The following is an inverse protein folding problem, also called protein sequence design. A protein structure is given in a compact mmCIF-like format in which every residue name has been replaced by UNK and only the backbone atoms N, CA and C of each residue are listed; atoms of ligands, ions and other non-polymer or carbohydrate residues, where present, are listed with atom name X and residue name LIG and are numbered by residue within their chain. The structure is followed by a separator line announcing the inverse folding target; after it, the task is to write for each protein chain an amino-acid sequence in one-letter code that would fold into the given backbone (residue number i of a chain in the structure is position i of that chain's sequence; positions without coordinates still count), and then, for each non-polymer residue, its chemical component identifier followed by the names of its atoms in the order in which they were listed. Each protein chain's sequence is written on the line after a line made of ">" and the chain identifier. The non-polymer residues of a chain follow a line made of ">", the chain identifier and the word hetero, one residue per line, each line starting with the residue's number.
data_IF_198612390881
#
_entry.id   IF_198612390881
#
_cell.length_a   1.000
_cell.length_b   1.000
_cell.length_c   1.000
_cell.angle_alpha   90.00
_cell.angle_beta   90.00
_cell.angle_gamma   90.00
#
_symmetry.space_group_name_H-M   'P 1'
#
loop_
_entity.id
_entity.type
_entity.pdbx_description
1 polymer ?
#
# COMPACT_ATOMS: atom_id res chain seq x y z
N UNK A 1 -6.29 -22.87 19.30
CA UNK A 1 -7.56 -22.47 19.42
C UNK A 1 -8.05 -23.73 20.82
N UNK A 2 -7.52 -24.46 20.71
CA UNK A 2 -7.77 -25.25 21.67
C UNK A 2 -7.70 -25.35 23.25
N UNK A 3 -6.71 -23.69 23.39
CA UNK A 3 -6.22 -23.45 24.88
C UNK A 3 -7.78 -22.37 25.19
N UNK A 4 -8.59 -22.03 24.48
CA UNK A 4 -9.46 -21.28 24.68
C UNK A 4 -10.73 -22.23 25.20
N UNK A 5 -10.72 -23.06 24.29
CA UNK A 5 -11.89 -24.60 24.69
C UNK A 5 -11.59 -24.98 26.11
N UNK A 6 -10.14 -25.30 26.42
CA UNK A 6 -9.59 -26.02 27.35
C UNK A 6 -10.28 -24.69 28.65
N UNK A 7 -10.10 -23.31 28.52
CA UNK A 7 -10.32 -22.77 29.38
C UNK A 7 -11.72 -22.74 29.51
N UNK A 8 -12.63 -22.48 28.50
CA UNK A 8 -14.39 -22.70 28.88
C UNK A 8 -14.65 -23.64 29.57
N UNK A 9 -13.85 -24.65 29.45
CA UNK A 9 -13.90 -26.23 30.63
C UNK A 9 -14.25 -26.20 32.02
N UNK A 10 -13.29 -25.26 32.31
CA UNK A 10 -13.33 -25.12 33.67
C UNK A 10 -14.88 -24.36 34.79
N UNK A 11 -15.27 -24.06 33.48
CA UNK A 11 -17.18 -23.64 33.74
C UNK A 11 -17.63 -25.17 34.52
N UNK A 12 -17.20 -25.70 35.15
CA UNK A 12 -18.46 -26.61 36.07
C UNK A 12 -19.72 -25.69 36.53
N UNK A 13 -20.62 -26.07 35.30
CA UNK A 13 -21.85 -25.34 35.96
C UNK A 13 -22.98 -26.70 36.38
N UNK A 14 -22.19 -28.05 37.04
CA UNK A 14 -22.84 -28.90 37.41
C UNK A 14 -22.78 -28.82 39.27
N UNK A 15 -23.74 -28.01 39.95
CA UNK A 15 -23.89 -27.73 40.89
C UNK A 15 -25.38 -27.35 41.08
N UNK A 16 -25.96 -28.06 42.70
CA UNK A 16 -27.09 -27.47 42.99
C UNK A 16 -27.53 -25.96 43.50
N UNK A 17 -27.06 -24.90 43.03
CA UNK A 17 -26.45 -23.85 43.54
C UNK A 17 -27.78 -23.09 43.18
N UNK A 18 -27.83 -21.61 43.54
CA UNK A 18 -28.92 -21.13 43.19
C UNK A 18 -28.74 -20.63 41.66
N UNK A 19 -29.75 -20.28 41.41
CA UNK A 19 -29.80 -20.13 39.53
C UNK A 19 -28.92 -18.44 39.18
N UNK A 20 -29.00 -17.59 40.14
CA UNK A 20 -28.06 -16.21 40.29
C UNK A 20 -26.53 -16.29 40.42
N UNK A 21 -26.65 -17.31 41.29
CA UNK A 21 -24.88 -17.65 42.16
C UNK A 21 -24.32 -18.48 40.08
N UNK A 22 -25.05 -19.46 39.47
CA UNK A 22 -24.49 -19.94 38.32
C UNK A 22 -24.38 -18.56 37.08
N UNK A 23 -25.07 -17.72 36.94
CA UNK A 23 -25.16 -16.89 35.83
C UNK A 23 -24.23 -15.93 36.53
N UNK A 24 -23.60 -15.21 37.75
CA UNK A 24 -22.55 -14.84 37.74
C UNK A 24 -21.39 -15.67 37.82
N UNK A 25 -21.27 -17.08 38.02
CA UNK A 25 -19.94 -17.97 37.59
C UNK A 25 -19.85 -17.90 36.14
N UNK A 26 -20.55 -18.54 35.28
CA UNK A 26 -20.87 -17.96 33.69
C UNK A 26 -20.14 -16.68 33.43
N UNK A 27 -20.71 -15.30 33.74
CA UNK A 27 -20.36 -14.04 33.43
C UNK A 27 -19.22 -13.70 33.40
N UNK A 28 -18.77 -13.96 35.11
CA UNK A 28 -17.51 -14.02 34.95
C UNK A 28 -16.19 -14.33 34.66
N UNK A 29 -16.13 -15.81 34.82
CA UNK A 29 -15.31 -17.05 34.10
C UNK A 29 -15.24 -16.34 32.23
N UNK A 30 -16.26 -16.25 31.74
CA UNK A 30 -16.41 -15.50 30.17
C UNK A 30 -15.70 -14.05 30.15
N UNK A 31 -15.80 -13.35 30.90
CA UNK A 31 -14.99 -12.07 31.19
C UNK A 31 -13.45 -12.39 32.02
N UNK A 32 -13.23 -13.20 32.24
CA UNK A 32 -11.96 -13.62 32.27
C UNK A 32 -11.01 -14.18 31.31
N UNK A 33 -11.61 -14.88 31.01
CA UNK A 33 -11.01 -16.11 29.40
C UNK A 33 -11.07 -15.29 28.19
N UNK A 34 -12.00 -14.01 28.64
CA UNK A 34 -12.09 -12.92 27.32
C UNK A 34 -10.57 -12.38 27.31
N UNK A 35 -10.83 -11.60 28.57
CA UNK A 35 -9.75 -10.48 28.93
C UNK A 35 -8.12 -11.41 28.86
N UNK A 36 -8.12 -12.70 29.52
CA UNK A 36 -6.69 -13.50 28.51
C UNK A 36 -6.45 -13.65 27.13
N UNK A 37 -7.78 -14.09 26.72
CA UNK A 37 -7.07 -14.30 25.33
C UNK A 37 -7.35 -13.40 24.34
N UNK A 38 -8.12 -12.31 24.67
CA UNK A 38 -8.78 -11.24 23.89
C UNK A 38 -8.55 -9.79 24.95
N UNK A 39 -7.63 -9.62 25.06
CA UNK A 39 -7.57 -8.23 25.84
C UNK A 39 -7.65 -6.95 24.87
N UNK A 40 -9.31 -6.19 25.94
CA UNK A 40 -9.29 -5.27 25.34
C UNK A 40 -8.01 -3.96 24.99
N UNK A 41 -7.56 -3.67 23.90
CA UNK A 41 -6.48 -3.38 23.54
C UNK A 41 -6.99 -1.80 22.48
N UNK A 42 -6.71 -0.93 23.11
CA UNK A 42 -7.27 0.51 22.30
C UNK A 42 -6.24 0.83 21.52
N UNK A 43 -5.94 1.22 20.52
CA UNK A 43 -5.32 1.47 19.44
C UNK A 43 -5.33 3.11 18.65
N UNK A 44 -4.67 4.05 18.71
CA UNK A 44 -4.40 5.04 17.99
C UNK A 44 -4.44 4.69 16.34
N UNK A 45 -5.72 5.08 15.43
CA UNK A 45 -5.62 4.65 14.38
C UNK A 45 -5.29 6.23 13.61
N UNK A 46 -4.29 6.09 13.17
CA UNK A 46 -3.62 7.36 12.18
C UNK A 46 -4.23 7.31 10.85
N UNK A 47 -5.23 8.23 10.83
CA UNK A 47 -6.50 8.37 9.58
C UNK A 47 -4.96 9.01 8.47
N UNK A 48 -4.69 8.53 7.58
CA UNK A 48 -3.95 9.22 6.44
C UNK A 48 -4.94 9.29 5.46
N UNK A 49 -5.07 10.99 5.27
CA UNK A 49 -6.43 11.35 3.84
C UNK A 49 -5.35 11.16 2.63
N UNK A 50 -5.97 11.07 1.76
CA UNK A 50 -6.09 10.15 0.23
C UNK A 50 -4.61 11.82 -0.27
N UNK A 51 -4.04 11.32 -0.86
CA UNK A 51 -3.44 12.43 -1.66
C UNK A 51 -4.32 13.28 -2.50
N UNK A 52 -3.79 14.53 -2.32
CA UNK A 52 -4.86 15.80 -3.17
C UNK A 52 -4.95 15.31 -4.64
N UNK A 53 -3.92 15.07 -5.39
CA UNK A 53 -3.92 14.30 -6.96
C UNK A 53 -4.38 12.90 -7.10
N UNK A 54 -4.79 12.39 -6.02
CA UNK A 54 -5.09 10.75 -6.04
C UNK A 54 -6.40 10.93 -6.72
N UNK A 55 -6.92 9.90 -7.19
CA UNK A 55 -8.65 9.63 -7.87
C UNK A 55 -8.94 8.16 -7.49
N UNK A 56 -10.29 8.41 -7.91
CA UNK A 56 -10.64 6.87 -7.63
C UNK A 56 -10.13 6.12 -8.87
N UNK A 57 -10.30 6.60 -9.95
CA UNK A 57 -9.97 6.12 -11.39
C UNK A 57 -8.37 5.00 -11.68
N UNK A 58 -7.59 5.81 -10.60
CA UNK A 58 -6.76 5.49 -10.21
C UNK A 58 -6.15 4.38 -9.55
N UNK A 59 -7.41 4.39 -8.44
CA UNK A 59 -7.07 3.18 -7.54
C UNK A 59 -8.18 2.11 -8.05
N UNK A 60 -8.75 2.34 -9.40
CA UNK A 60 -9.52 1.58 -10.31
C UNK A 60 -8.30 0.60 -11.20
N UNK A 61 -7.66 1.33 -11.70
CA UNK A 61 -6.28 1.09 -12.95
C UNK A 61 -5.49 -0.21 -11.46
N UNK A 62 -5.16 0.74 -10.33
CA UNK A 62 -3.88 -0.07 -9.34
C UNK A 62 -4.52 -1.21 -8.91
N UNK A 63 -5.98 -1.42 -9.53
CA UNK A 63 -6.42 -2.57 -8.46
C UNK A 63 -6.59 -4.09 -9.64
N UNK A 64 -6.80 -3.22 -11.15
CA UNK A 64 -6.55 -4.11 -12.20
C UNK A 64 -4.73 -4.19 -12.22
N UNK A 65 -3.91 -3.57 -12.19
CA UNK A 65 -2.49 -3.78 -12.20
C UNK A 65 -2.05 -5.06 -10.96
N UNK A 66 -2.87 -5.25 -9.92
CA UNK A 66 -2.74 -5.99 -9.06
C UNK A 66 -2.95 -7.56 -8.92
N UNK A 67 -4.39 -7.41 -9.81
CA UNK A 67 -4.94 -8.22 -10.74
C UNK A 67 -3.74 -9.21 -11.63
N UNK A 68 -3.27 -8.51 -12.20
CA UNK A 68 -2.51 -8.72 -13.77
C UNK A 68 -1.53 -9.54 -12.80
N UNK A 69 -0.78 -8.74 -12.28
CA UNK A 69 0.44 -9.42 -11.45
C UNK A 69 -0.25 -10.39 -10.48
N UNK A 70 -0.73 -11.13 -10.16
CA UNK A 70 -1.04 -12.27 -9.32
C UNK A 70 -1.50 -13.01 -10.27
N UNK A 71 -2.09 -12.48 -11.37
CA UNK A 71 -2.34 -13.63 -12.75
C UNK A 71 -1.09 -13.97 -13.06
N UNK A 72 -0.11 -12.97 -13.36
CA UNK A 72 1.20 -13.55 -13.85
C UNK A 72 2.11 -14.33 -12.97
N UNK A 73 2.02 -14.09 -11.92
CA UNK A 73 2.52 -14.86 -11.01
C UNK A 73 2.14 -16.10 -10.49
N UNK A 74 0.84 -16.05 -11.00
CA UNK A 74 0.47 -17.73 -10.82
C UNK A 74 0.54 -18.80 -12.16
N UNK A 75 0.44 -18.02 -13.18
CA UNK A 75 0.78 -18.35 -14.48
C UNK A 75 2.01 -18.82 -15.19
N UNK A 76 2.88 -17.91 -14.85
CA UNK A 76 4.21 -17.59 -15.14
C UNK A 76 4.13 -17.54 -16.58
N UNK A 77 3.30 -16.93 -17.57
CA UNK A 77 2.84 -16.81 -18.91
C UNK A 77 3.21 -15.33 -19.25
N UNK A 78 4.12 -15.69 -20.52
CA UNK A 78 4.70 -14.53 -21.29
C UNK A 78 3.77 -13.34 -21.76
N UNK A 79 2.70 -13.80 -21.55
CA UNK A 79 1.53 -13.05 -22.41
C UNK A 79 0.83 -11.92 -21.39
N UNK A 80 0.73 -12.91 -20.27
CA UNK A 80 0.14 -12.13 -18.64
C UNK A 80 1.24 -11.26 -18.10
N UNK A 81 2.34 -11.38 -18.27
CA UNK A 81 3.59 -10.64 -18.35
C UNK A 81 3.50 -9.49 -18.75
N UNK A 82 3.37 -9.49 -20.38
CA UNK A 82 2.88 -8.30 -20.96
C UNK A 82 1.76 -7.44 -20.74
N UNK A 83 0.71 -7.91 -20.19
CA UNK A 83 -0.41 -7.81 -20.04
C UNK A 83 -0.26 -7.15 -18.46
N UNK A 84 0.24 -7.23 -17.80
CA UNK A 84 1.18 -6.85 -16.06
C UNK A 84 1.22 -5.21 -16.51
N UNK A 85 2.65 -5.22 -17.50
CA UNK A 85 3.51 -4.46 -18.01
C UNK A 85 3.11 -2.98 -18.10
N UNK A 86 1.95 -3.41 -19.54
CA UNK A 86 1.17 -2.67 -20.39
C UNK A 86 0.36 -1.69 -18.81
N UNK A 87 -0.31 -2.66 -17.88
CA UNK A 87 -1.19 -1.97 -17.09
C UNK A 87 0.18 -1.57 -16.20
N UNK A 88 1.05 -1.71 -15.85
CA UNK A 88 2.14 -0.72 -15.03
C UNK A 88 2.21 0.53 -15.50
N UNK A 89 2.62 0.72 -17.42
CA UNK A 89 2.65 1.78 -18.08
C UNK A 89 1.71 2.72 -17.76
N UNK A 90 0.58 2.26 -17.95
CA UNK A 90 -1.36 3.04 -17.71
C UNK A 90 -1.06 3.67 -16.35
N UNK A 91 -1.03 3.20 -15.55
CA UNK A 91 -1.11 3.52 -13.96
C UNK A 91 -0.17 4.63 -13.46
N UNK A 92 1.32 4.60 -14.13
CA UNK A 92 2.48 5.97 -14.44
C UNK A 92 2.16 6.65 -14.64
N UNK A 93 1.42 6.32 -15.82
CA UNK A 93 1.16 7.96 -16.79
C UNK A 93 -0.22 8.49 -16.09
N UNK A 94 -1.00 7.75 -15.39
CA UNK A 94 -2.61 8.42 -15.29
C UNK A 94 -1.66 8.93 -13.47
N UNK A 95 -0.92 8.54 -13.18
CA UNK A 95 -0.21 8.88 -11.75
C UNK A 95 0.60 10.16 -12.05
N UNK A 96 1.53 10.20 -13.46
CA UNK A 96 1.73 11.50 -13.65
C UNK A 96 1.21 12.79 -14.17
N UNK A 97 0.17 12.16 -15.06
CA UNK A 97 -0.85 13.09 -15.19
C UNK A 97 -1.85 13.83 -14.09
N UNK A 98 -1.91 12.64 -13.16
CA UNK A 98 -2.80 13.63 -12.02
C UNK A 98 -2.10 14.64 -11.26
N UNK A 99 -0.63 13.77 -11.46
CA UNK A 99 0.67 14.82 -10.03
C UNK A 99 0.83 15.83 -11.10
N UNK A 100 1.05 16.25 -12.38
CA UNK A 100 1.21 17.35 -12.85
C UNK A 100 0.01 18.34 -12.96
N UNK A 101 -0.83 18.05 -13.40
CA UNK A 101 -2.26 18.57 -13.10
C UNK A 101 -2.85 19.72 -11.98
N UNK A 102 -2.33 18.78 -11.01
CA UNK A 102 -2.19 19.22 -9.38
C UNK A 102 -1.39 19.98 -9.11
N UNK A 103 -0.04 20.18 -9.41
CA UNK A 103 0.94 21.00 -9.40
C UNK A 103 1.01 21.97 -9.85
N UNK A 104 0.72 21.73 -11.41
CA UNK A 104 0.55 22.97 -12.35
C UNK A 104 -0.54 23.84 -11.86
N UNK A 105 -2.25 23.21 -11.32
CA UNK A 105 -3.07 24.55 -10.45
C UNK A 105 -2.41 25.16 -9.28
N UNK A 106 -1.41 24.46 -8.42
CA UNK A 106 -1.40 24.93 -7.54
C UNK A 106 -0.44 26.38 -7.40
N UNK A 107 0.61 25.97 -8.63
CA UNK A 107 1.58 26.79 -9.25
C UNK A 107 0.74 28.27 -10.16
N UNK A 108 -0.06 28.05 -10.61
CA UNK A 108 -0.96 29.14 -11.33
C UNK A 108 -2.01 29.63 -10.32
N UNK A 109 -2.72 28.58 -9.42
CA UNK A 109 -2.70 29.91 -8.66
C UNK A 109 -2.07 30.89 -7.35
N UNK A 110 -0.92 30.31 -7.34
CA UNK A 110 -0.41 30.94 -6.86
C UNK A 110 0.94 31.92 -7.01
N UNK A 111 0.84 32.20 -8.77
CA UNK A 111 2.15 32.33 -9.46
C UNK A 111 2.23 33.85 -8.87
N UNK A 112 1.67 34.92 -8.34
CA UNK A 112 1.98 35.97 -7.80
C UNK A 112 2.61 35.71 -6.77
N UNK A 113 2.66 35.00 -5.64
CA UNK A 113 2.99 34.46 -4.70
C UNK A 113 4.37 33.94 -4.39
N UNK A 114 5.11 33.83 -4.67
CA UNK A 114 6.33 33.17 -4.89
C UNK A 114 6.64 32.49 -3.50
N UNK A 115 6.62 33.81 -1.91
CA UNK A 115 6.67 33.01 -0.83
C UNK A 115 6.15 31.70 -0.30
N UNK A 116 4.54 31.53 -0.77
CA UNK A 116 3.63 30.83 -0.75
C UNK A 116 4.03 29.80 -1.03
N UNK A 117 4.47 29.68 -2.61
CA UNK A 117 5.13 28.33 -3.12
C UNK A 117 6.37 27.81 -2.64
N UNK A 118 7.10 28.39 -2.05
CA UNK A 118 8.44 28.38 -1.57
C UNK A 118 8.70 27.59 -0.46
N UNK A 119 7.53 28.09 0.60
CA UNK A 119 7.60 27.68 1.90
C UNK A 119 6.82 26.12 1.80
N UNK A 120 5.38 25.91 0.58
CA UNK A 120 4.88 24.66 0.13
C UNK A 120 5.68 23.49 -0.18
N UNK A 121 6.85 24.27 -1.09
CA UNK A 121 7.80 22.93 -1.41
C UNK A 121 8.49 22.50 -0.62
N UNK A 122 9.24 23.38 0.14
CA UNK A 122 10.49 23.26 2.03
C UNK A 122 9.80 22.46 2.39
N UNK A 123 8.11 22.46 2.57
CA UNK A 123 7.42 21.90 3.76
C UNK A 123 7.38 20.75 3.21
N UNK A 124 7.13 20.14 1.95
CA UNK A 124 6.51 18.86 0.92
C UNK A 124 7.88 18.22 1.04
N UNK A 125 9.46 18.74 0.64
CA UNK A 125 10.88 18.76 1.00
C UNK A 125 10.77 17.57 2.32
N UNK A 126 10.54 18.80 3.85
CA UNK A 126 10.78 18.02 4.64
C UNK A 126 10.52 16.91 5.10
N UNK A 127 8.88 16.65 4.68
CA UNK A 127 8.24 15.85 5.08
C UNK A 127 8.60 14.37 4.27
N UNK A 128 9.70 14.50 3.19
CA UNK A 128 9.82 13.58 2.24
C UNK A 128 10.99 13.29 3.00
N UNK A 129 12.41 14.21 3.23
CA UNK A 129 13.73 13.73 4.16
C UNK A 129 13.06 12.68 5.31
N UNK A 130 12.13 13.23 6.13
CA UNK A 130 11.73 12.71 7.20
C UNK A 130 11.01 11.26 6.93
N UNK A 131 10.21 10.55 6.31
CA UNK A 131 10.16 9.75 5.83
C UNK A 131 11.29 8.94 5.69
N UNK A 132 12.40 9.18 4.73
CA UNK A 132 13.52 8.41 3.82
C UNK A 132 14.56 8.23 5.10
N UNK A 133 14.72 9.13 6.32
CA UNK A 133 15.43 8.92 7.56
C UNK A 133 14.99 7.77 8.39
N UNK A 134 13.65 7.04 7.95
CA UNK A 134 13.20 5.82 8.63
C UNK A 134 13.54 4.15 7.56
N UNK A 135 13.59 4.56 6.80
CA UNK A 135 13.86 3.16 6.00
C UNK A 135 15.23 2.67 5.84
N UNK A 136 16.29 3.19 6.59
CA UNK A 136 17.02 2.31 6.25
C UNK A 136 17.57 1.46 7.32
N UNK A 137 16.56 0.50 7.92
CA UNK A 137 16.45 -0.07 9.33
C UNK A 137 15.52 -1.45 8.28
N UNK A 138 14.89 -1.17 7.57
CA UNK A 138 14.15 -2.42 6.52
C UNK A 138 13.61 -2.51 5.21
N UNK A 139 14.84 -2.87 4.54
CA UNK A 139 15.07 -3.14 3.29
C UNK A 139 15.99 -4.40 2.42
N UNK A 140 15.79 -5.65 3.42
CA UNK A 140 16.69 -6.62 2.78
C UNK A 140 15.55 -7.56 2.31
N UNK A 141 15.04 -7.16 0.92
CA UNK A 141 14.21 -8.42 0.43
C UNK A 141 13.81 -8.24 -0.89
N UNK A 142 14.75 -8.00 -1.66
CA UNK A 142 14.62 -7.63 -3.41
C UNK A 142 16.10 -8.96 -4.51
N UNK A 143 16.08 -9.83 -3.46
CA UNK A 143 16.45 -11.06 -4.27
C UNK A 143 16.10 -12.34 -4.64
N UNK A 144 15.22 -12.32 -5.25
CA UNK A 144 14.39 -13.42 -6.01
C UNK A 144 13.83 -13.44 -7.43
N UNK A 145 14.33 -12.37 -8.37
CA UNK A 145 14.07 -12.44 -9.31
C UNK A 145 15.16 -13.25 -10.26
N UNK A 146 16.05 -14.03 -10.14
CA UNK A 146 16.91 -14.72 -10.96
C UNK A 146 16.31 -15.85 -11.52
N UNK A 147 15.46 -16.40 -10.59
CA UNK A 147 14.94 -17.74 -11.70
C UNK A 147 13.71 -17.73 -12.11
N UNK A 148 13.52 -16.45 -12.89
CA UNK A 148 12.65 -16.37 -14.34
C UNK A 148 13.35 -16.01 -15.39
N UNK A 149 14.55 -15.73 -15.19
CA UNK A 149 14.92 -14.89 -16.45
C UNK A 149 14.70 -15.50 -17.57
N UNK A 150 14.62 -16.47 -18.12
CA UNK A 150 13.82 -17.50 -19.33
C UNK A 150 13.45 -16.64 -20.10
N UNK A 151 12.75 -15.63 -19.84
CA UNK A 151 11.76 -14.71 -21.17
C UNK A 151 12.56 -13.49 -21.34
N UNK A 152 13.86 -13.30 -20.97
CA UNK A 152 14.62 -11.85 -21.15
C UNK A 152 15.37 -12.14 -22.30
N UNK A 153 14.50 -12.05 -23.78
CA UNK A 153 15.56 -11.41 -25.00
C UNK A 153 14.62 -10.03 -25.13
N UNK A 154 15.69 -9.17 -24.83
CA UNK A 154 15.43 -7.58 -24.93
C UNK A 154 15.31 -7.73 -26.37
N UNK A 155 14.18 -6.83 -27.63
CA UNK A 155 14.12 -6.78 -28.48
C UNK A 155 13.10 -5.03 -28.45
N UNK A 156 14.26 -4.17 -28.83
CA UNK A 156 14.10 -3.10 -28.95
C UNK A 156 14.52 -2.11 -27.58
N UNK A 157 15.13 -2.15 -27.34
CA UNK A 157 16.23 -0.99 -26.67
C UNK A 157 17.63 -0.63 -28.48
N UNK A 158 16.75 0.07 -29.46
CA UNK A 158 17.99 1.30 -30.31
C UNK A 158 18.04 2.11 -29.12
N UNK A 159 19.66 2.33 -29.28
CA UNK A 159 20.28 3.55 -28.36
C UNK A 159 19.88 4.58 -29.93
N UNK A 160 19.20 5.54 -29.16
CA UNK A 160 19.31 7.09 -30.12
C UNK A 160 20.39 7.79 -30.29
N UNK A 161 20.86 7.63 -31.66
CA UNK A 161 22.12 8.23 -31.89
C UNK A 161 22.01 10.15 -32.05
N UNK A 162 22.59 11.08 -31.61
CA UNK A 162 23.60 11.79 -31.40
C UNK A 162 22.31 12.98 -32.64
N UNK A 163 22.64 12.12 -33.91
CA UNK A 163 21.96 13.05 -34.94
C UNK A 163 20.34 12.68 -34.89
N UNK A 164 19.78 12.37 -34.36
CA UNK A 164 18.36 12.32 -34.04
C UNK A 164 17.50 13.64 -33.13
N UNK A 165 18.66 13.84 -32.29
CA UNK A 165 18.49 14.28 -31.25
C UNK A 165 18.60 16.45 -31.92
N UNK A 166 19.57 16.15 -33.08
CA UNK A 166 19.68 17.56 -33.75
C UNK A 166 18.32 17.87 -34.33
N UNK A 167 17.70 17.06 -35.17
CA UNK A 167 16.43 16.88 -36.18
C UNK A 167 15.65 17.48 -35.50
N UNK A 168 15.11 17.40 -34.03
CA UNK A 168 13.65 17.62 -33.00
C UNK A 168 14.02 18.92 -32.84
N UNK A 169 15.29 19.76 -32.83
CA UNK A 169 15.68 21.39 -31.92
C UNK A 169 15.53 22.21 -32.96
N UNK A 170 15.46 22.12 -34.80
CA UNK A 170 15.20 22.78 -35.74
C UNK A 170 13.84 22.83 -36.16
N UNK A 171 12.97 22.60 -35.16
CA UNK A 171 11.50 22.78 -36.39
C UNK A 171 10.53 23.61 -35.45
#
# INVERSE_FOLDING_TARGET
>A
MDSFNEDLKVLDLNDDYDLSVLIDKYENTLKETLQQHAPQKRRIITLRPLSPWYNEEIGQEERNRRKLERRWRASGLCIDRQLYVKQCETVNAMIKNAKTTYYSSVISSNAHNQKVLFNFFNNKIAIIWKELAIDSSHCNQRNQEEQYAQCVKFINFQEVTEHEIENVIDK
#
